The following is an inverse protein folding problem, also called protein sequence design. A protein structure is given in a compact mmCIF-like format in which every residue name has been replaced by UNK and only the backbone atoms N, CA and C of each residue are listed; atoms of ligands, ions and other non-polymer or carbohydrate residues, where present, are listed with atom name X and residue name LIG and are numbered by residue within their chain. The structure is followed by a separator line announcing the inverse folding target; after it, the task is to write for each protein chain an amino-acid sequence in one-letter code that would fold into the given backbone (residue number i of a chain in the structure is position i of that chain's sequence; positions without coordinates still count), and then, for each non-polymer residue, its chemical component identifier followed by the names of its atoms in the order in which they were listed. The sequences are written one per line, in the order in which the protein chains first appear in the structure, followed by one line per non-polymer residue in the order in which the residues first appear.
data_IF_374930536172
#
_entry.id   IF_374930536172
#
_cell.length_a   1.000
_cell.length_b   1.000
_cell.length_c   1.000
_cell.angle_alpha   90.00
_cell.angle_beta   90.00
_cell.angle_gamma   90.00
#
_symmetry.space_group_name_H-M   'P 1'
#
loop_
_entity.id
_entity.type
_entity.pdbx_description
1 polymer ?
#
# COMPACT_ATOMS: atom_id res chain seq x y z
N UNK A 1 -16.14 0.68 6.02
CA UNK A 1 -14.49 1.35 5.37
C UNK A 1 -14.65 1.63 3.67
N UNK A 2 -15.55 2.50 3.19
CA UNK A 2 -15.65 2.83 2.33
C UNK A 2 -14.12 2.85 1.28
N UNK A 3 -14.17 2.50 -0.05
CA UNK A 3 -13.00 2.72 -0.99
C UNK A 3 -12.92 3.74 -1.33
N UNK A 4 -11.08 4.12 -1.53
CA UNK A 4 -11.19 5.33 -2.27
C UNK A 4 -11.64 6.27 -3.38
N UNK A 5 -12.00 5.06 -4.16
CA UNK A 5 -12.89 5.44 -5.36
C UNK A 5 -14.58 6.19 -4.99
N UNK A 6 -15.09 5.24 -4.47
CA UNK A 6 -16.43 5.24 -3.30
C UNK A 6 -16.89 6.66 -2.97
N UNK A 7 -15.29 7.23 -2.28
CA UNK A 7 -15.40 8.30 -1.38
C UNK A 7 -15.06 9.61 -3.01
N UNK A 8 -14.16 9.38 -3.61
CA UNK A 8 -14.06 9.91 -4.82
C UNK A 8 -15.58 10.22 -5.72
N UNK A 9 -16.14 9.73 -5.89
CA UNK A 9 -17.57 9.71 -7.05
C UNK A 9 -18.84 10.22 -6.18
N UNK A 10 -18.25 10.71 -4.68
CA UNK A 10 -18.91 11.49 -3.87
C UNK A 10 -18.99 12.82 -4.02
N UNK A 11 -18.15 13.61 -4.70
CA UNK A 11 -17.42 14.77 -5.27
C UNK A 11 -18.19 15.56 -6.25
N UNK A 12 -19.30 16.11 -5.82
CA UNK A 12 -19.60 16.54 -7.40
C UNK A 12 -18.62 17.03 -8.32
N UNK A 13 -17.66 17.10 -8.22
CA UNK A 13 -16.06 17.42 -9.14
C UNK A 13 -15.86 16.42 -10.16
N UNK A 14 -15.61 14.77 -10.00
CA UNK A 14 -15.45 13.68 -10.16
C UNK A 14 -15.66 13.37 -11.64
N UNK A 15 -16.52 13.40 -12.30
CA UNK A 15 -16.52 13.20 -13.54
C UNK A 15 -15.74 14.18 -14.41
N UNK A 16 -15.94 15.76 -13.96
CA UNK A 16 -15.53 16.45 -14.35
C UNK A 16 -13.58 16.74 -14.08
N UNK A 17 -13.36 16.74 -13.50
CA UNK A 17 -12.11 17.03 -13.21
C UNK A 17 -11.12 15.97 -12.41
N UNK A 18 -11.66 15.19 -11.57
CA UNK A 18 -11.22 13.98 -10.83
C UNK A 18 -10.81 12.96 -11.64
N UNK A 19 -11.53 12.39 -12.61
CA UNK A 19 -11.82 10.92 -13.27
C UNK A 19 -10.43 11.28 -14.45
N UNK A 20 -10.87 12.70 -15.20
CA UNK A 20 -9.35 12.77 -16.35
C UNK A 20 -7.73 12.92 -15.80
N UNK A 21 -7.84 13.37 -14.68
CA UNK A 21 -6.55 13.02 -14.01
C UNK A 21 -5.87 11.95 -13.34
N UNK A 22 -6.62 11.00 -13.02
CA UNK A 22 -6.45 9.80 -12.48
C UNK A 22 -6.31 8.89 -13.49
N UNK A 23 -7.51 8.85 -14.65
CA UNK A 23 -6.90 7.95 -15.86
C UNK A 23 -5.69 8.40 -16.26
N UNK A 24 -5.33 9.83 -17.14
CA UNK A 24 -3.98 10.27 -17.30
C UNK A 24 -2.67 9.73 -16.70
N UNK A 25 -3.16 10.04 -15.17
CA UNK A 25 -2.07 9.50 -14.02
C UNK A 25 -1.22 7.80 -14.49
N UNK A 26 -2.73 6.76 -14.76
CA UNK A 26 -2.59 4.95 -14.85
C UNK A 26 -2.29 5.09 -16.10
N UNK A 27 -2.35 6.05 -17.43
CA UNK A 27 -1.76 5.73 -18.90
C UNK A 27 -0.55 6.37 -18.79
N UNK A 28 0.13 7.17 -18.03
CA UNK A 28 1.87 7.61 -17.94
C UNK A 28 2.52 6.65 -17.26
N UNK A 29 1.69 5.72 -16.46
CA UNK A 29 2.49 4.31 -15.53
C UNK A 29 2.12 2.98 -16.68
N UNK A 30 1.91 3.71 -18.31
CA UNK A 30 1.28 2.43 -19.10
C UNK A 30 0.42 1.41 -18.72
N UNK A 31 -0.78 1.75 -17.64
CA UNK A 31 -1.36 0.99 -17.20
C UNK A 31 -2.99 1.46 -18.29
N UNK A 32 -3.61 0.58 -18.60
CA UNK A 32 -4.88 0.94 -19.34
C UNK A 32 -6.15 0.94 -18.41
N UNK A 33 -6.47 1.97 -17.58
CA UNK A 33 -7.22 2.27 -16.59
C UNK A 33 -8.50 3.43 -17.09
N UNK A 34 -9.43 2.88 -16.90
CA UNK A 34 -10.86 4.05 -17.20
C UNK A 34 -11.79 3.67 -16.09
N UNK A 35 -12.79 4.67 -15.82
CA UNK A 35 -13.79 4.76 -14.81
C UNK A 35 -14.98 5.21 -16.14
N UNK A 36 -16.06 4.21 -15.93
CA UNK A 36 -17.08 3.94 -16.73
C UNK A 36 -18.47 3.60 -15.92
N UNK A 37 -19.34 3.96 -16.40
CA UNK A 37 -20.78 3.80 -15.87
C UNK A 37 -21.46 2.67 -16.41
N UNK A 38 -21.90 1.85 -15.33
CA UNK A 38 -22.59 0.34 -15.80
C UNK A 38 -23.66 0.96 -15.99
N UNK A 39 -25.56 -0.43 -15.98
CA UNK A 39 -26.49 -0.42 -15.82
C UNK A 39 -26.92 0.16 -14.44
N UNK A 40 -27.63 1.22 -14.83
CA UNK A 40 -27.82 1.93 -13.11
C UNK A 40 -28.02 3.55 -12.99
N UNK A 41 -26.89 3.99 -13.77
CA UNK A 41 -26.01 5.63 -13.89
C UNK A 41 -24.82 5.09 -12.50
N UNK A 42 -24.13 3.98 -12.00
CA UNK A 42 -23.40 3.57 -11.18
C UNK A 42 -21.63 3.46 -11.74
N UNK A 43 -20.85 4.47 -11.10
CA UNK A 43 -19.21 4.65 -11.66
C UNK A 43 -19.11 2.87 -10.71
N UNK A 44 -18.23 2.43 -11.95
CA UNK A 44 -17.07 1.53 -11.82
C UNK A 44 -15.95 2.01 -12.50
N UNK A 45 -14.95 0.84 -12.59
CA UNK A 45 -13.49 1.79 -12.83
C UNK A 45 -12.54 0.09 -13.35
N UNK A 46 -11.75 0.11 -13.94
CA UNK A 46 -10.88 -1.15 -14.26
C UNK A 46 -10.37 -1.98 -12.99
N UNK A 47 -10.20 -3.16 -13.30
CA UNK A 47 -9.76 -3.70 -12.15
C UNK A 47 -8.10 -3.38 -12.81
N UNK A 48 -7.33 -3.18 -11.99
CA UNK A 48 -6.00 -3.39 -12.04
C UNK A 48 -5.49 -5.27 -12.06
N UNK A 49 -4.93 -5.80 -12.69
CA UNK A 49 -4.41 -7.15 -12.49
C UNK A 49 -3.22 -7.45 -12.61
N UNK A 50 -2.90 -8.28 -11.83
CA UNK A 50 -1.21 -9.23 -11.73
C UNK A 50 0.07 -8.02 -11.68
N UNK A 51 0.54 -7.88 -12.65
CA UNK A 51 1.41 -6.93 -12.73
C UNK A 51 1.28 -5.40 -12.57
N UNK A 52 0.17 -4.85 -13.10
CA UNK A 52 -0.73 -3.30 -13.09
C UNK A 52 -0.56 -3.26 -11.10
N UNK A 53 -1.02 -4.45 -11.05
CA UNK A 53 -0.76 -3.78 -8.93
C UNK A 53 0.05 -3.33 -8.64
N UNK A 54 1.20 -4.10 -9.06
CA UNK A 54 2.84 -3.82 -8.53
C UNK A 54 3.17 -2.65 -9.12
N UNK A 55 2.82 -2.41 -10.62
CA UNK A 55 2.88 -1.37 -11.40
C UNK A 55 2.83 0.11 -10.51
N UNK A 56 1.51 0.08 -10.25
CA UNK A 56 0.85 1.57 -10.13
C UNK A 56 1.39 0.99 -8.66
N UNK A 57 1.24 0.49 -7.44
CA UNK A 57 2.61 0.60 -6.25
C UNK A 57 3.64 1.26 -6.14
N UNK A 58 4.15 0.67 -7.26
CA UNK A 58 5.48 1.11 -7.31
C UNK A 58 6.00 2.60 -7.85
N UNK A 59 4.54 3.33 -8.54
CA UNK A 59 4.72 4.45 -9.96
C UNK A 59 3.75 5.32 -9.79
N UNK A 60 2.56 4.67 -8.79
CA UNK A 60 1.55 5.84 -8.82
C UNK A 60 1.33 6.95 -7.83
N UNK A 61 1.70 8.63 -8.11
CA UNK A 61 1.42 9.74 -7.83
C UNK A 61 0.77 9.58 -6.47
N UNK A 62 0.60 9.11 -5.52
CA UNK A 62 -0.23 9.15 -3.89
C UNK A 62 -0.32 10.39 -3.48
N UNK A 63 0.42 11.30 -3.18
CA UNK A 63 0.56 12.87 -2.98
C UNK A 63 -0.33 13.18 -4.04
N UNK A 64 -0.22 12.92 -5.51
CA UNK A 64 -1.48 13.93 -6.26
C UNK A 64 -2.77 14.10 -5.80
N UNK A 65 -3.06 12.42 -5.10
CA UNK A 65 -4.29 12.09 -5.21
C UNK A 65 -4.73 12.48 -3.88
N UNK A 66 -3.87 12.12 -2.53
CA UNK A 66 -4.23 12.35 -0.51
C UNK A 66 -3.76 13.68 -0.38
N UNK A 67 -4.34 14.70 -0.66
CA UNK A 67 -3.12 15.61 -0.22
C UNK A 67 -3.16 16.10 1.19
N UNK A 68 -2.25 17.11 1.05
CA UNK A 68 -1.44 17.50 2.75
C UNK A 68 -0.90 16.03 3.49
N UNK A 69 -0.43 16.57 5.18
CA UNK A 69 0.00 16.14 5.96
C UNK A 69 -0.05 14.30 5.78
N UNK A 70 -1.54 14.05 5.66
CA UNK A 70 -1.77 12.37 5.72
C UNK A 70 -1.54 11.94 3.88
N UNK A 71 -1.39 12.31 3.23
CA UNK A 71 -0.55 11.52 1.97
C UNK A 71 0.66 11.62 1.95
N UNK A 72 1.37 12.21 2.81
CA UNK A 72 2.71 12.69 3.05
C UNK A 72 3.26 11.57 3.90
N UNK A 73 2.75 11.33 4.88
CA UNK A 73 3.07 11.01 6.02
C UNK A 73 2.65 9.13 5.54
N UNK A 74 1.56 8.69 4.59
CA UNK A 74 1.08 7.52 4.13
C UNK A 74 2.10 7.13 2.77
N UNK A 75 3.30 7.86 1.74
CA UNK A 75 3.65 7.67 1.26
C UNK A 75 4.99 7.46 2.04
N UNK A 76 5.63 8.10 3.13
CA UNK A 76 6.90 8.10 3.76
C UNK A 76 7.23 6.46 4.51
N UNK A 77 5.83 6.33 5.07
CA UNK A 77 5.88 4.94 5.82
C UNK A 77 5.82 3.82 4.85
N UNK A 78 5.59 3.78 3.63
CA UNK A 78 5.85 2.66 2.61
C UNK A 78 7.32 2.63 1.99
N UNK A 79 8.03 4.32 1.88
CA UNK A 79 9.36 4.48 1.64
C UNK A 79 10.22 3.90 3.00
N UNK A 80 10.03 3.95 3.78
CA UNK A 80 11.04 4.22 5.08
C UNK A 80 10.62 2.49 5.42
N UNK A 81 9.73 1.78 5.63
CA UNK A 81 9.47 0.23 5.22
C UNK A 81 10.34 -0.60 4.25
N UNK A 82 9.98 -0.30 3.14
CA UNK A 82 10.87 -0.79 2.26
C UNK A 82 12.42 -0.59 2.17
N UNK A 83 12.61 0.68 2.31
CA UNK A 83 14.33 0.68 2.70
C UNK A 83 14.82 0.14 3.59
N UNK A 84 13.95 0.22 5.26
CA UNK A 84 14.89 -0.69 6.04
C UNK A 84 15.12 -2.39 5.96
N UNK A 85 13.61 -2.64 4.96
CA UNK A 85 14.01 -4.09 4.52
C UNK A 85 14.91 -4.18 3.81
N UNK A 86 15.28 -3.46 2.53
CA UNK A 86 16.13 -3.30 2.06
C UNK A 86 17.85 -2.94 2.22
N UNK A 87 17.87 -2.20 3.51
CA UNK A 87 19.61 -2.09 4.08
C UNK A 87 19.65 -3.20 5.07
N UNK A 88 18.69 -3.58 5.99
CA UNK A 88 18.59 -4.46 6.50
C UNK A 88 19.01 -6.48 5.60
N UNK A 89 18.53 -6.58 4.46
CA UNK A 89 19.37 -7.10 3.63
C UNK A 89 20.10 -7.08 2.78
N UNK A 90 21.11 -5.93 2.64
CA UNK A 90 22.19 -5.41 1.76
C UNK A 90 23.03 -6.24 2.55
N UNK A 91 23.95 -7.05 1.84
CA UNK A 91 25.63 -7.49 2.44
C UNK A 91 26.38 -6.86 3.03
N UNK A 92 27.15 -6.51 4.47
CA UNK A 92 28.33 -5.68 4.35
C UNK A 92 29.25 -5.71 3.63
N UNK A 93 29.35 -4.92 3.02
CA UNK A 93 30.28 -4.71 2.01
C UNK A 93 31.62 -3.46 2.66
N UNK A 94 32.42 -4.16 2.80
CA UNK A 94 33.89 -3.29 4.04
C UNK A 94 34.48 -4.44 4.17
N UNK A 95 36.03 -4.01 4.06
CA UNK A 95 37.26 -4.38 4.78
C UNK A 95 36.98 -4.39 6.25
N UNK A 96 38.04 -5.06 6.80
CA UNK A 96 38.09 -5.24 8.26
C UNK A 96 38.90 -4.24 8.73
N UNK A 97 37.93 -3.36 9.68
CA UNK A 97 38.75 -2.10 10.33
C UNK A 97 38.06 -0.49 9.13
N UNK A 98 37.43 -0.95 7.90
CA UNK A 98 36.56 0.37 7.74
C UNK A 98 35.17 0.67 8.37
N UNK A 99 35.20 2.11 8.65
CA UNK A 99 34.20 2.69 9.53
C UNK A 99 32.94 2.87 8.67
N UNK A 100 32.80 2.49 7.71
CA UNK A 100 31.64 2.28 7.11
C UNK A 100 30.35 1.15 6.39
N UNK A 101 29.98 1.33 6.78
CA UNK A 101 28.66 0.26 6.12
C UNK A 101 28.34 -0.85 5.93
N UNK A 102 27.19 -1.41 7.38
CA UNK A 102 26.97 -2.60 7.43
C UNK A 102 25.42 -2.39 7.28
N UNK A 103 25.52 -3.56 6.13
CA UNK A 103 23.84 -4.59 6.09
C UNK A 103 24.53 -5.11 7.68
N UNK A 104 23.23 -5.17 8.61
CA UNK A 104 23.54 -5.61 9.81
C UNK A 104 23.12 -7.42 9.72
N UNK A 105 22.74 -7.72 8.57
CA UNK A 105 22.59 -9.39 8.99
C UNK A 105 22.09 -9.89 7.45
N UNK A 106 22.40 -11.14 7.07
CA UNK A 106 22.13 -12.06 6.27
C UNK A 106 20.74 -11.95 5.79
N UNK A 107 20.49 -12.28 4.34
CA UNK A 107 18.93 -12.75 3.94
C UNK A 107 18.46 -13.21 4.81
N UNK A 108 18.54 -14.26 4.87
CA UNK A 108 18.70 -15.60 5.87
C UNK A 108 18.27 -15.36 7.22
N UNK A 109 18.59 -14.04 8.20
CA UNK A 109 18.41 -13.65 9.44
C UNK A 109 17.21 -12.56 8.89
N UNK A 110 16.68 -12.66 7.94
CA UNK A 110 15.66 -11.72 8.40
C UNK A 110 14.04 -12.49 8.45
N UNK A 111 13.68 -12.65 10.21
CA UNK A 111 12.67 -13.47 10.74
C UNK A 111 10.93 -13.12 9.88
N UNK A 112 10.64 -13.93 9.94
CA UNK A 112 9.34 -13.98 8.93
C UNK A 112 8.34 -12.91 9.36
N UNK A 113 7.93 -12.31 10.66
CA UNK A 113 7.47 -11.36 10.75
C UNK A 113 7.83 -10.05 10.16
N UNK A 114 8.86 -9.89 9.60
CA UNK A 114 9.48 -8.69 9.37
C UNK A 114 9.62 -8.69 7.82
N UNK A 115 9.50 -9.97 7.29
CA UNK A 115 9.16 -10.01 5.97
C UNK A 115 7.22 -10.20 5.56
N UNK A 116 6.97 -10.46 6.34
CA UNK A 116 4.95 -10.60 6.58
C UNK A 116 5.05 -8.84 6.82
N UNK A 117 5.61 -7.91 7.48
CA UNK A 117 5.44 -6.74 7.90
C UNK A 117 5.67 -5.66 6.34
N UNK A 118 6.56 -5.85 5.90
CA UNK A 118 7.30 -5.58 4.82
C UNK A 118 6.75 -5.69 2.95
N UNK A 119 6.27 -7.00 2.91
CA UNK A 119 6.11 -7.52 1.85
C UNK A 119 4.51 -7.96 1.96
N UNK A 120 3.68 -8.37 2.88
CA UNK A 120 2.71 -8.87 2.92
C UNK A 120 1.35 -8.56 3.56
N UNK A 121 2.04 -7.87 4.65
CA UNK A 121 0.81 -6.95 5.53
C UNK A 121 0.13 -6.09 4.60
N UNK A 122 0.75 -4.96 3.52
CA UNK A 122 0.60 -3.91 2.39
C UNK A 122 -0.73 -4.45 1.69
N UNK A 123 -0.44 -5.90 1.19
CA UNK A 123 -1.50 -6.57 0.42
C UNK A 123 -2.51 -7.22 1.27
N UNK A 124 -2.22 -7.82 2.65
CA UNK A 124 -3.30 -8.37 3.53
C UNK A 124 -4.12 -6.88 3.93
N UNK A 125 -3.73 -6.20 4.41
CA UNK A 125 -4.69 -4.59 4.72
C UNK A 125 -5.63 -4.37 3.80
N UNK A 126 -4.89 -4.67 2.32
CA UNK A 126 -5.53 -4.33 0.88
C UNK A 126 -7.00 -5.35 0.76
N UNK A 127 -6.34 -6.38 0.99
CA UNK A 127 -7.26 -7.45 1.00
C UNK A 127 -8.30 -7.38 2.14
N UNK A 128 -7.88 -7.16 2.91
CA UNK A 128 -8.95 -6.91 4.66
C UNK A 128 -9.93 -5.86 3.99
N UNK A 129 -9.39 -4.76 3.64
CA UNK A 129 -10.50 -3.34 3.02
C UNK A 129 -11.39 -4.22 1.80
N UNK A 130 -10.94 -4.74 1.15
CA UNK A 130 -11.94 -5.44 -0.31
C UNK A 130 -12.74 -6.05 0.19
N UNK A 131 -12.88 -6.62 1.55
CA UNK A 131 -14.02 -7.50 1.91
C UNK A 131 -14.77 -6.30 3.13
N UNK A 132 -14.42 -5.11 3.30
CA UNK A 132 -14.79 -4.47 4.22
C UNK A 132 -14.58 -4.53 5.52
N UNK A 133 -13.69 -6.04 5.69
CA UNK A 133 -13.08 -5.89 7.19
C UNK A 133 -11.67 -5.18 7.29
N UNK A 134 -11.60 -4.51 8.64
CA UNK A 134 -10.76 -4.08 9.34
C UNK A 134 -9.77 -5.38 9.92
N UNK A 135 -8.34 -5.21 10.18
CA UNK A 135 -7.39 -5.76 11.14
C UNK A 135 -7.72 -6.01 12.24
N UNK A 136 -8.63 -5.01 13.49
CA UNK A 136 -9.51 -5.32 14.41
C UNK A 136 -10.03 -6.48 14.47
N UNK A 137 -10.76 -7.01 13.77
CA UNK A 137 -11.35 -8.53 13.64
C UNK A 137 -10.45 -9.48 13.04
N UNK A 138 -9.75 -9.70 12.87
CA UNK A 138 -8.46 -10.43 13.03
C UNK A 138 -7.15 -10.33 14.32
N UNK A 139 -7.69 -9.29 15.12
CA UNK A 139 -7.27 -9.28 16.05
C UNK A 139 -7.23 -10.68 17.26
N UNK A 140 -6.52 -11.22 17.71
CA UNK A 140 -6.23 -12.39 18.74
C UNK A 140 -6.61 -11.33 19.64
N UNK A 141 -6.50 -10.30 20.16
CA UNK A 141 -6.65 -9.77 21.30
C UNK A 141 -7.49 -10.40 22.72
N UNK A 142 -8.84 -10.42 22.13
CA UNK A 142 -9.99 -10.55 22.56
C UNK A 142 -9.51 -11.69 23.98
N UNK A 143 -9.00 -12.93 23.06
CA UNK A 143 -8.44 -14.10 23.52
C UNK A 143 -7.23 -13.98 24.68
N UNK A 144 -6.78 -13.12 24.69
CA UNK A 144 -5.51 -12.90 25.67
C UNK A 144 -6.58 -12.26 26.99
N UNK A 145 -7.43 -11.14 27.15
CA UNK A 145 -8.39 -10.70 28.01
C UNK A 145 -8.67 -11.54 28.57
N UNK A 146 -9.66 -13.16 27.61
CA UNK A 146 -10.37 -13.71 29.06
C UNK A 146 -9.39 -14.78 29.85
N UNK A 147 -7.74 -14.81 29.60
CA UNK A 147 -6.94 -15.47 29.85
C UNK A 147 -6.38 -14.84 31.64
N UNK A 148 -6.61 -13.46 31.29
CA UNK A 148 -6.39 -11.96 32.95
C UNK A 148 -7.19 -12.45 33.78
N UNK A 149 -8.61 -12.89 33.58
CA UNK A 149 -9.92 -12.47 34.36
C UNK A 149 -10.00 -13.67 35.11
N UNK A 150 -9.03 -14.52 35.03
CA UNK A 150 -9.30 -15.99 35.84
C UNK A 150 -7.88 -16.34 36.63
#
# INVERSE_FOLDING_TARGET
MECLFNDLFKKKEFEKQIKPIVEAAFKGISIQFEFFKSTGNKWNWTSLMGCDKKKMLEKFPITQFISGTRGQKIEQLWLDAENWVRTFCCPSEGYINSSENFGLYRKADVIPYMHVFAKHIPLFMQQLKTKNLSLQFFSTSSIEKKITIR
#
